data_IF_058938368514
#
_entry.id   IF_058938368514
#
_cell.length_a   1.000
_cell.length_b   1.000
_cell.length_c   1.000
_cell.angle_alpha   90.00
_cell.angle_beta   90.00
_cell.angle_gamma   90.00
#
_symmetry.space_group_name_H-M   'P 1'
#
loop_
_entity.id
_entity.type
_entity.pdbx_description
1 polymer ?
#
# COMPACT_ATOMS: atom_id res chain seq x y z
N UNK A 1 7.84 12.79 6.16
CA UNK A 1 7.35 11.50 7.68
C UNK A 1 6.80 10.51 7.12
N UNK A 2 5.60 10.57 6.67
CA UNK A 2 4.93 9.42 6.62
C UNK A 2 4.97 8.99 4.74
N UNK A 3 5.37 9.90 4.23
CA UNK A 3 6.14 9.73 2.76
C UNK A 3 7.15 8.94 3.28
N UNK A 4 8.34 9.29 3.34
CA UNK A 4 9.54 8.66 3.96
C UNK A 4 9.49 7.09 4.56
N UNK A 5 8.56 7.02 5.47
CA UNK A 5 8.22 5.61 6.41
C UNK A 5 7.63 5.37 5.17
N UNK A 6 7.05 5.45 4.37
CA UNK A 6 6.03 4.75 3.30
C UNK A 6 6.86 4.56 2.05
N UNK A 7 8.02 5.11 2.24
CA UNK A 7 8.64 4.74 0.71
C UNK A 7 9.75 3.92 1.26
N UNK A 8 10.28 4.08 2.46
CA UNK A 8 11.49 2.81 2.87
C UNK A 8 10.67 1.61 3.00
N UNK A 9 9.65 1.25 3.51
CA UNK A 9 8.36 -0.23 4.02
C UNK A 9 8.79 -0.46 2.04
N UNK A 10 7.90 -0.07 1.28
CA UNK A 10 8.22 -0.53 -0.12
C UNK A 10 9.22 -0.52 -0.88
N UNK A 11 10.28 0.55 -0.81
CA UNK A 11 11.75 0.19 -0.99
C UNK A 11 12.22 -1.52 -0.70
N UNK A 12 11.95 -1.55 0.77
CA UNK A 12 13.05 -2.51 1.08
C UNK A 12 12.13 -3.82 0.67
N UNK A 13 11.23 -3.59 0.20
CA UNK A 13 10.64 -5.18 -0.91
C UNK A 13 10.60 -4.49 -1.98
N UNK A 14 11.54 -4.19 -3.02
CA UNK A 14 11.14 -3.92 -4.24
C UNK A 14 10.41 -3.47 -4.94
N UNK A 15 9.34 -2.61 -4.11
CA UNK A 15 8.15 -1.95 -5.03
C UNK A 15 8.43 -0.59 -4.58
N UNK A 16 8.40 0.55 -5.95
CA UNK A 16 8.79 2.21 -6.15
C UNK A 16 6.72 2.07 -5.80
N UNK A 17 7.05 3.16 -4.56
CA UNK A 17 5.76 3.96 -4.29
C UNK A 17 5.77 5.34 -4.89
N UNK A 18 4.80 5.29 -6.15
CA UNK A 18 5.18 6.37 -6.97
C UNK A 18 3.96 7.36 -6.66
N UNK A 19 2.78 7.39 -5.79
CA UNK A 19 1.84 8.19 -5.04
C UNK A 19 0.90 7.64 -4.38
N UNK A 20 0.32 7.99 -2.93
CA UNK A 20 -0.88 7.53 -2.21
C UNK A 20 -1.32 8.83 -2.06
N UNK A 21 -2.72 8.70 -1.55
CA UNK A 21 -4.00 9.44 -0.95
C UNK A 21 -3.99 8.88 0.40
N UNK A 22 -3.71 9.72 1.67
CA UNK A 22 -4.19 9.62 2.59
C UNK A 22 -5.75 10.52 2.85
N UNK A 23 -6.13 10.25 4.05
CA UNK A 23 -7.49 10.35 4.90
C UNK A 23 -7.35 10.68 6.43
N UNK A 24 -7.42 11.79 6.75
CA UNK A 24 -7.32 11.80 8.43
C UNK A 24 -8.46 12.70 9.10
N UNK A 25 -8.47 12.11 10.53
CA UNK A 25 -9.69 12.38 11.17
C UNK A 25 -8.79 12.64 12.03
N UNK A 26 -10.10 13.72 12.79
CA UNK A 26 -10.13 14.18 14.47
C UNK A 26 -10.50 13.34 15.29
N UNK A 27 -9.46 13.50 16.62
CA UNK A 27 -10.02 12.66 17.48
C UNK A 27 -10.35 13.60 19.56
N UNK A 28 -11.17 13.41 20.04
CA UNK A 28 -11.17 14.08 21.10
C UNK A 28 -9.40 13.76 22.01
N UNK A 29 -9.07 14.89 22.41
CA UNK A 29 -7.80 15.36 23.53
C UNK A 29 -8.11 16.14 24.23
N UNK A 30 -8.52 15.47 25.36
CA UNK A 30 -8.87 16.51 26.83
C UNK A 30 -9.75 17.53 26.33
N UNK A 31 -9.52 18.87 26.04
CA UNK A 31 -9.88 19.96 25.78
C UNK A 31 -9.97 20.35 24.21
N UNK A 32 -9.14 19.49 23.18
CA UNK A 32 -8.48 19.67 22.24
C UNK A 32 -9.19 18.72 21.05
N UNK A 33 -8.67 18.85 20.37
CA UNK A 33 -8.65 17.77 19.40
C UNK A 33 -7.28 17.31 18.75
N UNK A 34 -7.25 15.86 18.39
CA UNK A 34 -5.62 15.57 17.76
C UNK A 34 -6.08 14.88 16.44
N UNK A 35 -5.18 15.16 15.42
CA UNK A 35 -5.31 15.13 14.30
C UNK A 35 -4.96 13.46 14.14
N UNK A 36 -5.33 12.39 13.40
CA UNK A 36 -5.17 11.01 13.26
C UNK A 36 -4.87 10.45 11.98
N UNK A 37 -3.80 10.12 11.27
CA UNK A 37 -4.16 9.18 10.14
C UNK A 37 -5.29 8.00 10.07
N UNK A 38 -6.56 7.92 9.19
CA UNK A 38 -7.18 7.54 9.27
C UNK A 38 -7.57 6.51 7.68
N UNK A 39 -8.51 6.30 7.13
CA UNK A 39 -9.03 5.18 6.01
C UNK A 39 -7.84 4.03 5.90
N UNK A 40 -7.40 4.04 4.54
CA UNK A 40 -6.86 2.52 4.23
C UNK A 40 -5.08 3.23 3.88
N UNK A 41 -4.57 2.34 3.74
CA UNK A 41 -2.84 1.74 3.12
C UNK A 41 -3.29 0.77 2.14
N UNK A 42 -3.62 1.05 1.09
CA UNK A 42 -3.31 -0.54 0.57
C UNK A 42 -3.41 0.09 -2.02
N UNK A 43 -3.15 -1.42 -2.19
CA UNK A 43 -2.56 -0.98 -3.64
C UNK A 43 -4.24 -0.32 -4.37
N UNK A 44 -5.28 0.08 -3.39
CA UNK A 44 -6.17 0.83 -4.00
C UNK A 44 -6.16 2.16 -3.33
N UNK A 45 -5.26 2.65 -2.21
CA UNK A 45 -4.98 3.98 -2.23
C UNK A 45 -3.68 4.67 -2.72
N UNK A 46 -3.03 3.52 -3.19
CA UNK A 46 -1.79 3.98 -3.21
C UNK A 46 -1.08 3.22 -5.11
N UNK A 47 -0.53 4.50 -5.69
CA UNK A 47 0.21 3.62 -7.02
C UNK A 47 1.47 3.14 -6.44
N UNK A 48 1.87 1.42 -6.74
CA UNK A 48 2.71 0.53 -6.87
C UNK A 48 3.35 -0.05 -7.74
N UNK A 49 4.28 0.17 -8.10
CA UNK A 49 4.87 -0.60 -9.32
C UNK A 49 6.42 -1.44 -8.63
N UNK A 50 6.56 -2.34 -9.39
CA UNK A 50 7.70 -3.44 -9.74
C UNK A 50 9.06 -1.90 -9.55
N UNK A 51 9.87 -2.20 -8.99
CA UNK A 51 11.24 -1.56 -8.98
C UNK A 51 12.04 -1.71 -10.60
N UNK A 52 12.09 -3.74 -10.53
CA UNK A 52 12.87 -3.88 -12.00
C UNK A 52 12.09 -4.30 -13.36
N UNK A 53 10.76 -4.65 -13.10
CA UNK A 53 10.24 -4.69 -14.69
C UNK A 53 9.06 -3.43 -14.66
N UNK A 54 9.00 -2.65 -13.75
CA UNK A 54 8.06 -1.46 -13.76
C UNK A 54 6.45 -2.30 -13.80
N UNK A 55 5.97 -2.79 -13.72
CA UNK A 55 5.16 -3.76 -13.75
C UNK A 55 4.31 -2.97 -12.32
N UNK A 56 2.80 -2.28 -12.88
CA UNK A 56 2.11 -1.75 -12.01
C UNK A 56 1.55 -3.04 -11.26
N UNK A 57 1.75 -2.80 -9.92
CA UNK A 57 0.38 -3.66 -9.21
C UNK A 57 -0.17 -2.53 -7.94
N UNK A 58 -0.42 -2.08 -8.24
CA UNK A 58 -1.55 -1.29 -7.75
C UNK A 58 -3.51 -1.14 -8.67
N UNK A 59 -4.47 -0.53 -8.87
CA UNK A 59 -5.91 -0.65 -8.79
C UNK A 59 -5.68 0.07 -10.29
N UNK A 60 -4.59 0.80 -10.84
CA UNK A 60 -4.33 1.18 -12.31
C UNK A 60 -4.65 -0.05 -13.04
N UNK A 61 -3.97 -1.23 -12.84
CA UNK A 61 -4.07 -2.71 -13.55
C UNK A 61 -5.98 -2.76 -13.85
N UNK A 62 -6.32 -2.16 -12.98
CA UNK A 62 -7.87 -2.58 -13.43
C UNK A 62 -8.36 -1.16 -13.88
N UNK A 63 -8.20 0.07 -13.73
CA UNK A 63 -8.32 1.27 -14.59
C UNK A 63 -7.75 1.19 -15.88
N UNK A 64 -6.52 0.65 -16.38
CA UNK A 64 -6.38 0.25 -17.22
C UNK A 64 -6.18 -1.11 -18.46
N UNK A 65 -7.48 -1.57 -17.29
CA UNK A 65 -7.75 -3.00 -18.40
C UNK A 65 -6.61 -3.69 -18.12
N UNK A 66 -5.31 -3.98 -17.14
CA UNK A 66 -4.34 -4.96 -17.76
C UNK A 66 -4.37 -6.24 -17.47
N UNK A 67 -5.51 -6.81 -16.59
CA UNK A 67 -6.03 -7.87 -16.25
C UNK A 67 -4.83 -8.20 -14.75
N UNK A 68 -4.88 -9.45 -13.66
CA UNK A 68 -4.33 -10.22 -12.92
C UNK A 68 -4.02 -8.94 -11.91
N UNK A 69 -5.41 -8.21 -11.35
CA UNK A 69 -5.45 -7.37 -10.38
C UNK A 69 -5.36 -7.97 -9.01
N UNK A 70 -5.80 -9.29 -8.74
CA UNK A 70 -5.97 -9.87 -7.26
C UNK A 70 -4.44 -10.38 -7.40
N UNK A 71 -3.69 -11.16 -8.42
CA UNK A 71 -2.52 -11.91 -8.26
C UNK A 71 -1.52 -10.36 -7.64
N UNK A 72 -1.73 -9.29 -8.48
CA UNK A 72 -0.57 -8.14 -7.93
C UNK A 72 -0.65 -7.70 -6.40
N UNK A 73 -2.34 -7.98 -5.96
CA UNK A 73 -2.33 -7.42 -4.66
C UNK A 73 -1.82 -8.53 -3.71
N UNK A 74 -2.01 -9.69 -4.05
CA UNK A 74 -1.27 -10.76 -3.30
C UNK A 74 0.24 -11.12 -3.72
N UNK A 75 0.65 -10.44 -4.69
CA UNK A 75 2.54 -10.34 -4.11
C UNK A 75 2.83 -8.99 -3.64
N UNK A 76 1.90 -8.14 -3.23
CA UNK A 76 2.43 -7.42 -2.60
C UNK A 76 2.06 -7.17 -1.07
N UNK A 77 1.10 -8.54 -0.92
CA UNK A 77 1.00 -9.17 0.41
C UNK A 77 1.88 -9.72 0.92
N UNK A 78 2.40 -10.96 -0.23
CA UNK A 78 3.43 -11.62 0.03
C UNK A 78 5.03 -10.90 0.15
N UNK A 79 5.27 -9.95 -0.15
CA UNK A 79 6.53 -8.83 -0.32
C UNK A 79 6.72 -8.33 0.76
N UNK A 80 5.09 -7.65 1.61
CA UNK A 80 5.39 -7.28 3.06
C UNK A 80 5.04 -8.23 4.41
N UNK A 81 5.02 -9.39 3.70
CA UNK A 81 5.28 -10.63 4.66
C UNK A 81 3.62 -10.60 5.63
N UNK A 82 2.95 -10.24 5.05
CA UNK A 82 1.37 -10.07 5.31
C UNK A 82 1.11 -12.00 5.01
N UNK A 83 1.47 -12.55 4.03
CA UNK A 83 0.46 -13.90 3.80
C UNK A 83 1.22 -14.77 4.76
N UNK A 84 -0.10 -15.25 6.03
CA UNK A 84 0.33 -16.30 7.05
C UNK A 84 0.82 -17.66 5.61
N UNK A 85 1.96 -18.23 6.28
CA UNK A 85 2.07 -19.42 5.42
C UNK A 85 0.56 -20.63 5.77
N UNK A 86 0.61 -20.76 3.95
CA UNK A 86 -0.47 -21.49 3.87
C UNK A 86 -0.01 -22.95 3.74
N UNK A 87 0.91 -23.29 4.45
CA UNK A 87 1.34 -24.41 4.98
C UNK A 87 0.71 -25.48 6.47
N UNK A 88 -0.05 -24.95 7.06
CA UNK A 88 -0.86 -25.60 7.73
C UNK A 88 -0.99 -27.21 7.07
N UNK A 89 0.04 -28.10 7.16
CA UNK A 89 0.57 -29.93 7.18
C UNK A 89 -0.93 -29.86 7.74
#
# INVERSE_FOLDING_TARGET
KINDCMVEIFEGVGIRLVDFKLEFGRVPDGDGQKIVLADEISPDSCRLWDMDSNEKMDKDRFRQNLGGMVDAYQQVAERLGLTSDINDN
#
